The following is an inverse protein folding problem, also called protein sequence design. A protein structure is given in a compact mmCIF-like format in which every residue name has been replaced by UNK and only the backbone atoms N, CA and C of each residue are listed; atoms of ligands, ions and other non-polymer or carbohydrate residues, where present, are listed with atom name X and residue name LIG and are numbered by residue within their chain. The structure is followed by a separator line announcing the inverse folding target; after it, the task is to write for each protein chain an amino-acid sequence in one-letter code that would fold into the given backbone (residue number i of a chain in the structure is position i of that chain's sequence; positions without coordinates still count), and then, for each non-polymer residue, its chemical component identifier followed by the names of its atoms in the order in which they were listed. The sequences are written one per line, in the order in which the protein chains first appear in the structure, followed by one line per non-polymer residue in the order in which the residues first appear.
data_IF_798822153473
#
_entry.id   IF_798822153473
#
_cell.length_a   1.000
_cell.length_b   1.000
_cell.length_c   1.000
_cell.angle_alpha   90.00
_cell.angle_beta   90.00
_cell.angle_gamma   90.00
#
_symmetry.space_group_name_H-M   'P 1'
#
loop_
_entity.id
_entity.type
_entity.pdbx_description
1 polymer ?
#
# COMPACT_ATOMS: atom_id res chain seq x y z
N UNK A 1 10.04 9.38 9.14
CA UNK A 1 9.14 10.03 9.50
C UNK A 1 9.41 11.52 9.60
N UNK A 2 10.73 12.14 10.81
CA UNK A 2 10.75 13.31 10.77
C UNK A 2 10.40 14.37 9.51
N UNK A 3 11.21 13.73 8.60
CA UNK A 3 11.47 14.80 7.50
C UNK A 3 9.96 15.17 6.83
N UNK A 4 9.16 14.16 6.50
CA UNK A 4 7.51 14.00 6.41
C UNK A 4 7.01 14.83 7.24
N UNK A 5 6.92 14.57 8.15
CA UNK A 5 6.29 15.39 8.90
C UNK A 5 6.29 16.60 9.26
N UNK A 6 8.11 17.62 9.20
CA UNK A 6 8.27 18.53 8.84
C UNK A 6 7.70 19.46 7.86
N UNK A 7 7.65 18.25 6.07
CA UNK A 7 7.29 19.21 5.03
C UNK A 7 5.88 18.78 5.23
N UNK A 8 5.01 18.25 5.58
CA UNK A 8 3.66 18.29 5.78
C UNK A 8 3.37 19.59 5.99
N UNK A 9 3.77 19.89 7.23
CA UNK A 9 3.37 21.67 7.88
C UNK A 9 3.60 22.54 7.25
N UNK A 10 5.09 22.51 7.34
CA UNK A 10 5.91 23.47 6.76
C UNK A 10 5.42 24.01 5.09
N UNK A 11 5.16 22.96 4.09
CA UNK A 11 4.74 22.94 2.92
C UNK A 11 3.70 22.77 2.54
N UNK A 12 3.24 21.57 3.18
CA UNK A 12 1.62 21.06 2.95
C UNK A 12 0.41 21.72 3.79
N UNK A 13 -0.52 21.12 3.88
CA UNK A 13 -2.22 21.47 4.40
C UNK A 13 -1.94 20.81 5.90
N UNK A 14 -0.50 20.56 6.48
CA UNK A 14 -0.72 19.90 8.28
C UNK A 14 -0.76 18.72 8.12
N UNK A 15 -0.84 17.67 6.95
CA UNK A 15 -1.61 16.31 7.19
C UNK A 15 -0.45 15.67 5.91
N UNK A 16 -0.96 14.47 5.99
CA UNK A 16 -0.73 13.50 4.76
C UNK A 16 -1.25 12.64 4.78
N UNK A 17 -1.68 11.87 3.16
CA UNK A 17 -2.43 10.92 2.80
C UNK A 17 -1.58 9.45 2.76
N UNK A 18 -1.79 8.33 3.45
CA UNK A 18 -1.48 7.23 2.99
C UNK A 18 -2.41 6.53 1.89
N UNK A 19 -1.69 5.47 1.29
CA UNK A 19 -2.37 5.34 -0.32
C UNK A 19 -1.99 3.55 -0.32
N UNK A 20 -3.12 3.39 -0.84
CA UNK A 20 -3.30 1.78 -1.10
C UNK A 20 -2.30 1.17 -2.06
N UNK A 21 -1.04 1.62 -1.94
CA UNK A 21 0.28 1.02 -2.71
C UNK A 21 1.70 1.37 -1.77
N UNK A 22 0.57 1.59 -0.36
CA UNK A 22 1.98 1.72 0.79
C UNK A 22 3.00 3.11 0.27
N UNK A 23 2.25 4.32 -0.23
CA UNK A 23 3.01 5.61 -0.28
C UNK A 23 2.30 6.48 0.33
N UNK A 24 2.95 7.76 0.72
CA UNK A 24 2.47 9.28 1.09
C UNK A 24 2.49 10.07 -0.07
N UNK A 25 1.22 10.51 0.19
CA UNK A 25 1.11 11.57 -0.46
C UNK A 25 0.85 13.19 0.33
N UNK A 26 1.57 14.31 -0.20
CA UNK A 26 1.26 15.91 0.15
C UNK A 26 -0.16 16.13 -0.63
N UNK A 27 -0.62 17.15 0.28
CA UNK A 27 -1.77 18.04 -0.76
C UNK A 27 -1.54 19.19 -0.22
N UNK A 28 -2.01 20.21 -1.18
CA UNK A 28 -1.95 21.43 -1.04
C UNK A 28 -0.59 22.47 -1.10
N UNK A 29 0.61 21.42 -1.78
CA UNK A 29 1.85 21.77 -1.35
C UNK A 29 2.37 22.90 -2.14
N UNK A 30 2.74 24.05 -1.24
CA UNK A 30 3.22 25.36 -1.83
C UNK A 30 4.47 25.42 -2.36
N UNK A 31 5.64 24.56 -2.06
CA UNK A 31 6.72 24.80 -3.13
C UNK A 31 7.31 23.31 -3.33
N UNK A 32 6.32 22.83 -4.55
CA UNK A 32 6.83 21.60 -5.02
C UNK A 32 8.46 21.18 -5.11
N UNK A 33 9.35 22.32 -5.53
CA UNK A 33 10.64 21.95 -5.66
C UNK A 33 11.47 21.81 -4.22
N UNK A 34 11.25 22.59 -3.19
CA UNK A 34 11.17 22.65 -2.19
C UNK A 34 11.66 21.66 -1.23
N UNK A 35 9.75 20.61 -1.53
CA UNK A 35 9.51 19.36 -1.22
C UNK A 35 10.42 18.75 -1.74
N UNK A 36 10.39 18.04 -3.44
CA UNK A 36 11.55 17.24 -3.97
C UNK A 36 12.56 17.29 -2.95
N UNK A 37 13.03 18.69 -2.95
CA UNK A 37 14.64 18.70 -2.23
C UNK A 37 14.95 18.65 -0.75
N UNK A 38 13.39 18.40 0.14
CA UNK A 38 13.68 17.75 1.55
C UNK A 38 13.37 16.42 1.56
N UNK A 39 12.97 16.08 0.73
CA UNK A 39 12.55 14.47 0.35
C UNK A 39 13.94 14.09 -0.41
N UNK A 40 14.44 14.26 -1.00
CA UNK A 40 15.64 13.68 -1.61
C UNK A 40 16.79 14.02 -0.56
N UNK A 41 17.19 15.07 0.44
CA UNK A 41 17.85 15.00 0.98
C UNK A 41 16.97 14.03 2.42
N UNK A 42 16.25 13.84 2.44
CA UNK A 42 16.01 12.70 3.51
C UNK A 42 16.31 11.09 2.99
N UNK A 43 17.00 10.80 1.81
CA UNK A 43 17.20 9.81 1.32
C UNK A 43 15.38 9.25 0.36
N UNK A 44 14.43 9.77 0.46
CA UNK A 44 12.90 9.49 -0.14
C UNK A 44 12.97 9.83 -1.25
N UNK A 45 13.54 10.51 -1.98
CA UNK A 45 13.77 10.15 -3.32
C UNK A 45 15.27 10.12 -4.42
N UNK A 46 15.19 8.64 -3.70
CA UNK A 46 17.05 8.30 -4.60
C UNK A 46 17.32 7.72 -5.85
N UNK A 47 16.12 8.52 -6.64
CA UNK A 47 16.23 8.42 -8.21
C UNK A 47 15.53 9.90 -8.61
N UNK A 48 16.60 10.11 -9.96
CA UNK A 48 15.84 11.22 -10.73
C UNK A 48 14.83 10.75 -11.51
N UNK A 49 15.01 9.63 -12.28
CA UNK A 49 14.45 8.91 -13.50
C UNK A 49 13.28 7.74 -12.68
N UNK A 50 13.61 7.22 -11.74
CA UNK A 50 12.91 6.09 -11.69
C UNK A 50 11.58 6.50 -10.66
N UNK A 51 11.29 7.49 -10.34
CA UNK A 51 10.51 7.99 -8.97
C UNK A 51 9.16 7.63 -8.50
N UNK A 52 8.53 7.37 -10.34
CA UNK A 52 7.35 7.11 -10.18
C UNK A 52 7.01 6.04 -10.52
N UNK A 53 7.84 5.15 -10.79
CA UNK A 53 8.29 3.33 -11.27
C UNK A 53 8.32 2.80 -10.16
N UNK A 54 8.69 3.24 -8.94
CA UNK A 54 9.11 2.18 -7.63
C UNK A 54 8.12 2.38 -6.59
N UNK A 55 7.36 1.55 -7.23
CA UNK A 55 5.68 1.10 -6.46
C UNK A 55 6.05 -0.42 -6.25
N UNK A 56 6.63 -0.99 -4.99
CA UNK A 56 6.81 -2.06 -4.10
C UNK A 56 5.94 -2.14 -3.32
N UNK A 57 5.05 -3.10 -2.91
CA UNK A 57 4.58 -3.65 -2.04
C UNK A 57 4.91 -4.99 -1.39
N UNK A 58 5.30 -5.37 -0.28
CA UNK A 58 5.55 -5.94 0.59
C UNK A 58 5.01 -6.48 1.85
N UNK A 59 4.39 -7.83 1.96
CA UNK A 59 4.02 -8.31 3.33
C UNK A 59 4.35 -7.66 4.81
N UNK A 60 3.21 -6.76 5.49
CA UNK A 60 4.01 -5.56 5.88
C UNK A 60 4.68 -6.03 7.32
N UNK A 61 4.02 -7.66 7.96
CA UNK A 61 4.29 -8.04 9.22
C UNK A 61 5.46 -9.37 8.35
N UNK A 62 5.64 -9.12 7.39
CA UNK A 62 6.97 -10.21 7.12
C UNK A 62 8.03 -10.49 7.77
N UNK A 63 8.42 -11.52 8.40
CA UNK A 63 9.66 -11.82 9.44
C UNK A 63 9.31 -11.60 10.95
N UNK A 64 8.08 -11.02 11.08
CA UNK A 64 7.71 -10.77 12.11
C UNK A 64 6.66 -11.45 12.76
N UNK A 65 5.75 -11.36 11.98
CA UNK A 65 4.24 -12.30 12.31
C UNK A 65 4.10 -13.15 11.37
N UNK A 66 3.62 -14.38 11.35
CA UNK A 66 3.32 -15.24 10.56
C UNK A 66 4.03 -14.99 9.20
N UNK A 67 3.66 -15.80 7.90
CA UNK A 67 4.02 -16.05 6.97
C UNK A 67 5.12 -17.42 6.77
N UNK A 68 5.94 -17.89 5.27
CA UNK A 68 6.24 -18.50 5.33
C UNK A 68 7.92 -18.29 4.69
N UNK A 69 7.95 -16.66 4.63
CA UNK A 69 9.22 -16.35 3.99
C UNK A 69 9.38 -15.53 4.50
N UNK A 70 10.89 -14.55 4.66
CA UNK A 70 10.84 -13.19 5.51
C UNK A 70 11.35 -12.59 3.82
N UNK A 71 10.39 -11.62 3.33
CA UNK A 71 10.89 -11.01 2.00
C UNK A 71 11.32 -9.51 2.48
N UNK A 72 11.82 -9.22 3.64
CA UNK A 72 12.02 -7.57 3.72
C UNK A 72 12.97 -7.33 3.11
N UNK A 73 14.38 -8.25 3.45
CA UNK A 73 15.61 -7.93 2.51
C UNK A 73 15.38 -7.83 1.09
N UNK A 74 14.69 -8.79 0.17
CA UNK A 74 14.24 -9.21 -0.88
C UNK A 74 13.97 -7.18 -1.20
N UNK A 75 12.83 -6.53 -0.57
CA UNK A 75 12.73 -5.11 -1.28
C UNK A 75 13.88 -4.10 -1.59
N UNK A 76 14.81 -3.57 -0.35
CA UNK A 76 15.69 -2.65 -0.29
C UNK A 76 16.34 -3.29 -1.82
N UNK A 77 16.88 -4.65 -2.31
CA UNK A 77 17.40 -5.37 -3.25
C UNK A 77 16.80 -5.09 -4.66
N UNK A 78 15.32 -5.37 -4.64
CA UNK A 78 14.63 -5.06 -5.66
C UNK A 78 14.65 -3.67 -5.98
N UNK A 79 14.28 -2.60 -5.19
CA UNK A 79 14.11 -1.71 -5.32
C UNK A 79 15.55 -0.50 -5.65
N UNK A 80 17.02 -0.97 -5.22
CA UNK A 80 18.03 -0.97 -5.98
C UNK A 80 18.21 -1.22 -7.70
N UNK A 81 17.51 -2.77 -8.15
CA UNK A 81 18.00 -2.56 -9.23
C UNK A 81 16.99 -2.66 -10.24
N UNK A 82 15.55 -2.22 -9.70
CA UNK A 82 14.49 -1.31 -10.35
C UNK A 82 15.47 -0.16 -10.90
N UNK A 83 16.50 0.60 -9.49
CA UNK A 83 16.71 1.54 -9.97
C UNK A 83 18.24 2.02 -11.00
N UNK A 84 18.98 0.71 -11.28
CA UNK A 84 20.07 0.31 -11.47
C UNK A 84 19.82 -0.16 -12.85
N UNK A 85 18.44 -0.64 -13.42
CA UNK A 85 17.62 -1.24 -14.53
C UNK A 85 17.78 0.65 -15.88
N UNK A 86 18.20 1.22 -16.50
CA UNK A 86 17.74 2.12 -17.21
C UNK A 86 16.33 1.73 -17.96
N UNK A 87 16.72 1.46 -18.68
CA UNK A 87 15.06 0.50 -19.32
C UNK A 87 14.21 0.38 -18.65
N UNK A 88 14.14 0.34 -17.33
CA UNK A 88 13.07 0.41 -16.64
C UNK A 88 11.62 1.52 -16.14
N UNK A 89 12.89 3.08 -16.12
CA UNK A 89 12.44 4.50 -15.96
C UNK A 89 11.61 4.67 -16.90
N UNK A 90 11.09 3.87 -18.45
CA UNK A 90 10.06 3.61 -19.03
C UNK A 90 8.93 2.87 -18.84
N UNK A 91 9.02 2.15 -17.33
CA UNK A 91 7.69 1.12 -17.06
C UNK A 91 6.32 2.76 -16.29
N UNK A 92 5.18 2.56 -16.96
CA UNK A 92 3.85 3.31 -16.32
C UNK A 92 4.20 3.37 -14.88
N UNK A 93 3.77 5.02 -14.29
CA UNK A 93 3.59 5.36 -13.15
C UNK A 93 2.73 4.23 -12.03
N UNK A 94 1.90 3.33 -13.17
CA UNK A 94 0.48 2.55 -12.65
C UNK A 94 0.96 1.27 -12.52
N UNK A 95 2.56 0.68 -12.72
CA UNK A 95 3.36 -0.63 -12.37
C UNK A 95 3.25 -0.72 -10.64
N UNK A 96 3.25 -1.94 -10.45
CA UNK A 96 3.10 -2.25 -9.52
C UNK A 96 4.00 -4.18 -9.07
N UNK A 97 4.86 -3.84 -8.37
CA UNK A 97 5.75 -5.01 -7.70
C UNK A 97 5.11 -5.11 -6.54
N UNK A 98 4.72 -6.57 -6.19
CA UNK A 98 4.57 -7.27 -5.19
C UNK A 98 5.38 -8.39 -4.50
N UNK A 99 5.88 -8.40 -3.23
CA UNK A 99 6.63 -9.27 -2.60
C UNK A 99 5.57 -9.97 -1.67
N UNK A 100 5.35 -11.19 -1.49
CA UNK A 100 3.98 -11.96 -0.99
C UNK A 100 5.05 -13.22 -0.01
N UNK A 101 4.91 -12.64 1.81
CA UNK A 101 5.37 -13.97 2.48
C UNK A 101 4.64 -15.09 2.51
N UNK A 102 3.90 -15.06 1.56
CA UNK A 102 2.83 -16.33 1.38
C UNK A 102 1.69 -16.67 2.48
N UNK A 103 1.39 -15.39 2.70
CA UNK A 103 -0.02 -15.30 3.21
C UNK A 103 -1.19 -14.39 2.48
N UNK A 104 -0.46 -14.23 1.11
CA UNK A 104 -1.44 -13.70 0.07
C UNK A 104 -1.57 -12.39 -0.12
N UNK A 105 -1.38 -11.55 1.58
CA UNK A 105 -2.43 -9.94 1.51
C UNK A 105 -1.75 -8.57 0.15
N UNK A 106 -0.65 -9.26 -0.25
CA UNK A 106 -0.46 -8.08 -1.40
C UNK A 106 -0.10 -8.41 -2.38
N UNK A 107 -0.34 -9.66 -2.73
CA UNK A 107 -0.69 -10.37 -3.95
C UNK A 107 -2.70 -9.66 -4.32
N UNK A 108 -2.98 -9.84 -3.45
CA UNK A 108 -4.49 -9.55 -3.66
C UNK A 108 -5.05 -8.27 -4.28
N UNK A 109 -3.84 -7.06 -4.69
CA UNK A 109 -3.65 -5.80 -4.80
C UNK A 109 -3.66 -6.24 -6.63
N UNK A 110 -3.62 -7.38 -7.24
CA UNK A 110 -3.08 -7.82 -8.87
C UNK A 110 -1.92 -7.08 -8.76
N UNK A 111 -0.69 -6.99 -8.44
CA UNK A 111 0.23 -6.48 -9.25
C UNK A 111 0.54 -7.22 -10.44
N UNK A 112 1.73 -6.45 -11.20
CA UNK A 112 1.68 -6.53 -12.30
C UNK A 112 2.70 -7.68 -12.34
N UNK A 113 3.76 -7.59 -11.57
CA UNK A 113 4.83 -8.44 -11.47
C UNK A 113 4.83 -9.06 -9.65
N UNK A 114 4.97 -9.81 -9.50
CA UNK A 114 5.09 -10.48 -8.03
C UNK A 114 5.87 -11.18 -8.07
N UNK A 115 5.71 -11.96 -6.61
CA UNK A 115 6.04 -13.44 -6.13
C UNK A 115 5.41 -13.75 -5.13
N UNK A 116 4.62 -14.87 -4.22
CA UNK A 116 4.14 -15.33 -3.17
C UNK A 116 5.17 -16.24 -2.97
N UNK A 117 6.03 -16.56 -1.87
CA UNK A 117 6.14 -17.43 -1.05
C UNK A 117 5.29 -18.53 -0.96
N UNK A 118 5.65 -19.78 -1.47
CA UNK A 118 5.35 -21.47 -1.47
C UNK A 118 6.40 -22.03 -0.24
N UNK A 119 7.22 -21.64 0.33
CA UNK A 119 7.89 -22.57 1.27
C UNK A 119 9.12 -21.44 1.59
N UNK A 120 9.91 -21.59 2.74
CA UNK A 120 10.84 -20.57 3.53
C UNK A 120 11.73 -19.93 2.53
N UNK A 121 12.05 -20.51 1.29
CA UNK A 121 12.76 -20.24 0.13
C UNK A 121 12.25 -20.27 -0.74
N UNK A 122 11.22 -20.91 -1.76
CA UNK A 122 11.03 -20.87 -2.65
C UNK A 122 9.65 -20.07 -2.86
N UNK A 123 9.31 -19.57 -4.21
CA UNK A 123 8.22 -18.60 -4.60
C UNK A 123 7.65 -18.81 -5.45
N UNK A 124 6.27 -18.69 -5.74
CA UNK A 124 5.69 -18.52 -7.05
C UNK A 124 5.77 -17.51 -8.15
N UNK A 125 6.00 -17.31 -9.28
CA UNK A 125 6.43 -16.17 -10.16
C UNK A 125 4.77 -15.81 -10.08
N UNK A 126 4.15 -14.46 -9.97
CA UNK A 126 2.43 -13.97 -9.99
C UNK A 126 3.12 -12.81 -11.24
N UNK A 127 2.00 -13.02 -12.20
CA UNK A 127 2.17 -11.93 -13.54
C UNK A 127 0.33 -11.49 -13.22
N UNK A 128 0.45 -9.96 -13.78
CA UNK A 128 -0.81 -9.72 -13.86
C UNK A 128 -1.37 -10.25 -12.76
N UNK A 129 -1.47 -10.29 -11.42
CA UNK A 129 -2.12 -10.74 -10.00
C UNK A 129 -2.36 -12.22 -9.93
N UNK A 130 -1.94 -13.20 -11.23
CA UNK A 130 -1.98 -14.17 -11.45
C UNK A 130 -0.69 -15.07 -11.50
N UNK A 131 -1.12 -16.82 -10.40
CA UNK A 131 0.20 -17.48 -10.34
C UNK A 131 0.72 -18.08 -12.34
N UNK A 132 1.76 -18.11 -12.26
CA UNK A 132 1.86 -18.29 -13.61
C UNK A 132 2.69 -19.91 -13.52
N UNK A 133 2.28 -20.69 -12.43
CA UNK A 133 3.04 -22.02 -12.44
C UNK A 133 4.61 -21.80 -12.59
N UNK A 134 5.31 -20.92 -12.70
CA UNK A 134 6.84 -21.34 -12.41
C UNK A 134 7.26 -20.63 -11.16
N UNK A 135 7.84 -21.68 -10.44
CA UNK A 135 8.71 -21.84 -9.52
C UNK A 135 10.26 -21.26 -9.37
N UNK A 136 10.61 -20.22 -8.10
CA UNK A 136 11.73 -19.49 -8.13
C UNK A 136 12.12 -19.90 -6.96
N UNK A 137 13.24 -20.08 -6.89
CA UNK A 137 14.73 -20.20 -5.40
C UNK A 137 14.42 -18.46 -5.14
N UNK A 138 15.00 -17.78 -4.19
CA UNK A 138 14.80 -16.87 -3.69
C UNK A 138 15.78 -15.94 -4.53
N UNK A 139 17.00 -16.84 -4.30
CA UNK A 139 17.90 -16.13 -5.55
C UNK A 139 17.75 -15.53 -6.80
N UNK A 140 16.55 -16.04 -7.60
CA UNK A 140 16.14 -15.57 -8.42
C UNK A 140 15.48 -14.78 -8.62
N UNK A 141 14.19 -14.33 -7.44
CA UNK A 141 13.48 -13.41 -7.21
C UNK A 141 13.76 -11.98 -7.97
N UNK A 142 14.47 -11.45 -7.46
CA UNK A 142 14.52 -9.96 -8.16
C UNK A 142 15.14 -10.08 -9.89
N UNK A 143 15.96 -11.15 -9.87
CA UNK A 143 16.57 -11.32 -11.58
C UNK A 143 15.51 -11.38 -12.14
N UNK A 144 14.21 -12.25 -11.99
CA UNK A 144 13.03 -12.82 -12.88
C UNK A 144 11.88 -11.81 -12.38
N UNK A 145 11.89 -10.49 -11.51
CA UNK A 145 10.72 -9.30 -11.43
C UNK A 145 11.25 -8.66 -12.41
N UNK A 146 12.84 -8.28 -13.00
CA UNK A 146 13.28 -7.59 -13.28
C UNK A 146 13.22 -7.61 -15.12
N UNK A 147 13.34 -9.00 -14.94
CA UNK A 147 12.98 -9.75 -16.72
C UNK A 147 11.88 -9.59 -16.92
N UNK A 148 11.05 -9.85 -16.13
CA UNK A 148 9.62 -9.56 -16.37
C UNK A 148 8.87 -8.06 -16.80
N UNK A 149 9.56 -7.21 -15.73
CA UNK A 149 9.06 -5.75 -16.33
C UNK A 149 9.96 -5.23 -17.19
N UNK A 150 10.76 -5.43 -17.89
CA UNK A 150 11.91 -5.20 -19.10
C UNK A 150 11.05 -6.03 -20.10
N UNK A 151 10.35 -7.22 -20.19
CA UNK A 151 9.56 -7.53 -21.36
C UNK A 151 8.86 -7.11 -21.51
N UNK A 152 8.15 -6.87 -20.20
CA UNK A 152 6.46 -5.74 -20.56
C UNK A 152 6.93 -4.32 -21.10
N UNK A 153 8.33 -3.42 -20.63
CA UNK A 153 9.01 -2.30 -21.42
C UNK A 153 8.51 -2.66 -22.90
N UNK A 154 9.34 -3.64 -23.53
CA UNK A 154 9.26 -4.01 -25.00
C UNK A 154 8.20 -4.71 -25.42
N UNK A 155 7.06 -4.68 -24.81
CA UNK A 155 5.90 -5.57 -25.80
C UNK A 155 4.81 -4.82 -25.78
N UNK A 156 4.75 -3.47 -24.55
CA UNK A 156 4.11 -2.39 -24.70
C UNK A 156 4.11 -1.88 -25.12
N UNK A 157 2.69 -1.17 -26.12
CA UNK A 157 2.58 -0.16 -27.39
C UNK A 157 2.24 1.10 -26.54
N UNK A 158 1.11 1.04 -25.21
CA UNK A 158 1.05 2.40 -24.64
C UNK A 158 -0.03 1.68 -23.44
N UNK A 159 0.42 0.37 -22.99
CA UNK A 159 -0.86 0.01 -21.55
C UNK A 159 0.18 0.32 -20.36
N UNK A 160 -0.71 0.78 -19.80
CA UNK A 160 -0.62 1.17 -18.54
C UNK A 160 -0.52 0.15 -17.26
N UNK A 161 -0.65 -1.13 -17.45
CA UNK A 161 -0.61 -2.55 -16.83
C UNK A 161 -0.48 -3.19 -17.67
N UNK A 162 0.39 -4.81 -16.82
CA UNK A 162 0.63 -5.90 -17.48
C UNK A 162 -0.79 -6.77 -18.07
N UNK A 163 -1.98 -6.54 -16.77
CA UNK A 163 -3.17 -6.90 -17.64
C UNK A 163 -3.92 -5.98 -18.61
N UNK A 164 -4.00 -5.08 -19.13
CA UNK A 164 -4.06 -4.29 -20.32
C UNK A 164 -3.89 -5.12 -21.95
N UNK A 165 -2.39 -5.84 -21.60
CA UNK A 165 -1.94 -6.62 -22.49
C UNK A 165 -2.69 -7.67 -23.16
N UNK A 166 -3.01 -7.92 -24.53
CA UNK A 166 -3.37 -9.24 -24.48
C UNK A 166 -2.46 -10.39 -24.70
N UNK A 167 -3.06 -11.38 -23.62
CA UNK A 167 -2.10 -12.35 -23.29
C UNK A 167 -0.76 -11.91 -22.77
N UNK A 168 -0.78 -10.65 -22.07
CA UNK A 168 0.18 -10.22 -21.26
C UNK A 168 1.26 -11.15 -20.45
N UNK A 169 0.92 -12.08 -19.80
CA UNK A 169 1.35 -12.75 -18.60
C UNK A 169 2.59 -13.69 -19.54
N UNK A 170 1.52 -14.67 -20.69
CA UNK A 170 1.92 -15.66 -21.72
C UNK A 170 3.34 -14.96 -22.31
N UNK A 171 2.78 -13.92 -22.63
CA UNK A 171 3.91 -13.15 -24.15
C UNK A 171 5.61 -12.50 -22.60
N UNK A 172 5.18 -12.56 -22.02
CA UNK A 172 6.22 -12.04 -21.15
C UNK A 172 7.39 -13.60 -20.51
N UNK A 173 6.23 -14.56 -20.37
CA UNK A 173 7.07 -15.95 -19.77
C UNK A 173 7.65 -16.36 -21.16
N UNK A 174 7.35 -16.21 -22.76
CA UNK A 174 7.38 -16.39 -23.70
C UNK A 174 9.15 -15.77 -24.01
N UNK A 175 8.94 -14.91 -23.67
CA UNK A 175 10.32 -13.36 -23.94
C UNK A 175 11.20 -13.63 -23.19
N UNK A 176 11.13 -14.25 -21.98
CA UNK A 176 11.63 -14.72 -20.95
C UNK A 176 12.44 -16.26 -21.17
N UNK A 177 11.79 -17.24 -22.05
CA UNK A 177 11.93 -18.48 -22.26
C UNK A 177 11.11 -19.13 -21.22
N UNK A 178 10.44 -19.19 -20.73
CA UNK A 178 10.34 -19.66 -19.41
C UNK A 178 8.78 -20.75 -19.81
N UNK A 179 8.84 -22.07 -19.04
CA UNK A 179 7.01 -22.35 -19.44
C UNK A 179 6.49 -22.50 -17.85
N UNK A 180 5.50 -22.86 -17.65
CA UNK A 180 4.94 -23.40 -16.31
C UNK A 180 4.98 -24.45 -15.84
N UNK A 181 5.49 -24.59 -14.50
CA UNK A 181 5.91 -26.35 -13.94
C UNK A 181 4.65 -26.56 -14.02
N UNK A 182 4.61 -27.98 -13.97
CA UNK A 182 3.04 -28.68 -13.59
C UNK A 182 2.91 -28.66 -12.22
N UNK A 183 3.65 -27.08 -11.28
CA UNK A 183 3.09 -27.15 -10.05
C UNK A 183 1.62 -26.76 -9.78
N UNK A 184 0.79 -27.35 -9.28
CA UNK A 184 -0.71 -26.49 -8.93
C UNK A 184 -0.62 -25.15 -8.52
N UNK A 185 -1.35 -24.34 -9.54
CA UNK A 185 -1.68 -23.10 -9.17
C UNK A 185 -2.14 -22.33 -7.97
N UNK A 186 -1.31 -21.31 -6.69
CA UNK A 186 -1.71 -20.90 -5.48
C UNK A 186 -3.42 -20.77 -5.84
N UNK A 187 -4.22 -20.81 -5.01
CA UNK A 187 -5.06 -19.92 -4.74
C UNK A 187 -5.82 -18.56 -5.07
N UNK A 188 -6.22 -18.01 -5.69
CA UNK A 188 -6.53 -17.10 -5.92
C UNK A 188 -6.94 -15.98 -4.46
N UNK A 189 -5.91 -15.09 -4.21
CA UNK A 189 -5.54 -14.26 -3.46
C UNK A 189 -7.30 -14.01 -3.00
N UNK A 190 -7.82 -14.10 -1.28
CA UNK A 190 -8.81 -13.56 -0.41
C UNK A 190 -8.14 -11.94 0.06
N UNK A 191 -8.87 -11.20 0.07
CA UNK A 191 -8.46 -9.67 0.69
C UNK A 191 -8.01 -9.84 1.71
N UNK A 192 -6.76 -9.29 1.81
CA UNK A 192 -6.49 -9.06 3.13
C UNK A 192 -6.65 -8.29 4.12
N UNK A 193 -6.78 -8.65 5.68
CA UNK A 193 -7.24 -8.04 6.81
C UNK A 193 -5.80 -7.18 7.35
N UNK A 194 -6.18 -5.72 7.33
CA UNK A 194 -5.58 -4.82 8.14
C UNK A 194 -4.85 -5.02 9.40
N UNK A 195 -3.45 -5.18 9.40
CA UNK A 195 -3.03 -5.70 10.75
C UNK A 195 -3.15 -4.31 11.40
N UNK A 196 -4.18 -4.48 12.11
CA UNK A 196 -4.22 -3.48 13.57
C UNK A 196 -4.50 -4.34 14.94
N UNK A 197 -4.12 -3.07 15.98
CA UNK A 197 -3.81 -3.32 17.08
C UNK A 197 -2.27 -4.69 17.59
N UNK A 198 -2.66 -5.14 18.44
CA UNK A 198 -1.66 -5.89 18.86
C UNK A 198 -1.20 -7.14 18.70
N UNK A 199 -0.18 -6.80 17.65
CA UNK A 199 1.09 -7.87 17.24
C UNK A 199 2.00 -8.66 18.33
N UNK A 200 1.97 -10.07 18.37
CA UNK A 200 2.53 -10.56 19.00
C UNK A 200 3.74 -10.66 18.02
N UNK A 201 5.07 -11.10 17.85
CA UNK A 201 5.90 -11.02 17.15
C UNK A 201 6.64 -12.56 17.47
N UNK A 202 7.35 -13.16 16.44
CA UNK A 202 8.09 -14.05 16.59
C UNK A 202 9.15 -14.55 17.52
N UNK A 203 9.75 -13.34 17.64
CA UNK A 203 10.93 -13.11 19.05
C UNK A 203 10.31 -12.72 20.48
N UNK A 204 8.97 -12.80 20.34
CA UNK A 204 8.07 -11.83 21.64
C UNK A 204 8.57 -10.47 21.60
N UNK A 205 8.72 -10.01 21.08
CA UNK A 205 8.45 -8.84 21.01
C UNK A 205 7.00 -8.55 20.32
N UNK A 206 6.69 -6.97 19.97
CA UNK A 206 5.28 -6.42 19.85
C UNK A 206 5.53 -5.59 18.31
N UNK A 207 4.83 -5.71 17.18
CA UNK A 207 3.86 -5.06 16.29
C UNK A 207 3.09 -4.30 17.13
N UNK A 208 2.98 -3.16 16.56
CA UNK A 208 1.54 -2.29 16.84
C UNK A 208 0.97 -1.63 15.39
N UNK A 209 0.06 -2.37 15.45
CA UNK A 209 -1.12 -1.45 14.21
C UNK A 209 -2.04 -0.44 14.01
N UNK A 210 -1.40 0.27 13.71
CA UNK A 210 -2.69 1.44 14.08
C UNK A 210 -3.14 1.90 12.33
N UNK A 211 -4.48 1.82 12.30
CA UNK A 211 -5.37 3.00 11.49
C UNK A 211 -5.14 4.14 11.98
N UNK A 212 -5.92 5.00 10.45
CA UNK A 212 -6.34 6.60 10.62
C UNK A 212 -7.43 6.43 9.91
N UNK A 213 -8.12 7.68 10.50
CA UNK A 213 -9.33 7.56 10.26
C UNK A 213 -8.83 8.41 8.79
N UNK A 214 -9.90 7.78 7.85
CA UNK A 214 -9.64 8.12 6.31
C UNK A 214 -8.21 7.86 5.47
N UNK A 215 -7.25 7.68 6.60
CA UNK A 215 -6.08 7.29 5.87
C UNK A 215 -5.39 8.99 5.98
N UNK A 216 -5.45 9.81 7.01
CA UNK A 216 -4.90 11.23 7.11
C UNK A 216 -3.74 11.02 8.17
N UNK A 217 -3.00 11.42 8.08
CA UNK A 217 -1.81 11.04 9.09
C UNK A 217 -1.27 12.57 8.92
N UNK A 218 -1.76 13.12 10.71
CA UNK A 218 -1.33 14.58 11.06
C UNK A 218 -0.27 14.50 11.31
N UNK A 219 0.48 15.53 10.74
CA UNK A 219 1.72 15.99 10.96
C UNK A 219 2.44 16.01 12.29
N UNK A 220 1.56 16.40 13.29
CA UNK A 220 1.80 16.24 14.93
C UNK A 220 1.91 14.68 15.30
N UNK A 221 1.12 13.88 14.72
CA UNK A 221 0.80 12.57 14.95
C UNK A 221 2.22 11.87 14.38
N UNK A 222 2.09 12.27 13.25
CA UNK A 222 4.05 11.67 12.34
C UNK A 222 4.63 11.88 13.25
N UNK A 223 4.96 12.93 13.90
CA UNK A 223 6.27 13.53 14.97
C UNK A 223 6.37 12.79 16.05
N UNK A 224 5.29 12.17 16.79
CA UNK A 224 4.98 11.46 17.63
C UNK A 224 5.51 10.13 17.49
N UNK A 225 5.21 9.57 16.50
CA UNK A 225 4.94 8.04 15.62
C UNK A 225 6.89 7.91 15.07
N UNK A 226 7.49 9.24 14.73
CA UNK A 226 8.82 9.17 14.57
C UNK A 226 9.77 9.67 15.63
N UNK A 227 9.35 10.00 16.91
CA UNK A 227 10.24 9.96 18.37
C UNK A 227 10.05 8.61 19.00
N UNK A 228 9.46 7.86 18.27
CA UNK A 228 9.01 6.02 18.99
C UNK A 228 10.96 5.46 18.52
N UNK A 229 11.15 5.75 17.47
CA UNK A 229 12.71 5.41 17.09
C UNK A 229 12.74 3.96 16.38
N UNK A 230 11.95 3.26 16.29
CA UNK A 230 11.55 1.83 15.73
C UNK A 230 11.29 2.28 14.33
N UNK A 231 11.14 0.41 13.95
CA UNK A 231 10.83 0.54 12.46
C UNK A 231 9.51 0.68 11.87
N UNK A 232 9.07 1.55 10.86
CA UNK A 232 7.78 2.05 10.50
C UNK A 232 7.54 1.57 9.13
N UNK A 233 6.28 0.47 9.15
CA UNK A 233 5.79 0.14 7.70
C UNK A 233 4.19 1.05 7.43
N UNK A 234 4.25 1.45 6.42
CA UNK A 234 3.30 1.90 5.85
C UNK A 234 2.80 0.99 4.74
N UNK A 235 0.88 0.26 5.37
CA UNK A 235 0.55 -0.75 4.84
C UNK A 235 -0.32 -0.09 3.69
N UNK A 236 -0.63 -1.38 2.84
CA UNK A 236 -1.51 -0.86 2.00
C UNK A 236 -3.10 -0.94 2.15
N UNK A 237 -3.32 -0.75 3.04
CA UNK A 237 -4.53 -0.71 3.83
C UNK A 237 -4.83 1.03 4.55
N UNK A 238 -3.92 1.81 4.39
CA UNK A 238 -4.02 3.03 4.74
C UNK A 238 -3.75 3.36 6.44
N UNK A 239 -2.95 2.61 6.82
CA UNK A 239 -3.07 2.11 8.40
C UNK A 239 -0.74 1.74 8.58
N UNK A 240 -0.40 2.19 9.78
CA UNK A 240 0.59 2.30 9.72
C UNK A 240 1.21 0.92 11.00
N UNK A 241 2.70 0.61 10.98
CA UNK A 241 2.85 -0.81 11.77
C UNK A 241 4.12 -0.27 12.43
N UNK A 242 4.25 0.27 13.40
CA UNK A 242 5.30 0.06 14.68
C UNK A 242 5.67 -1.32 14.77
N UNK A 243 7.16 -1.15 14.44
CA UNK A 243 7.56 -2.77 15.01
C UNK A 243 8.21 -2.64 16.05
N UNK A 244 8.38 -3.76 16.19
CA UNK A 244 10.20 -4.30 17.24
C UNK A 244 10.09 -3.66 18.82
N UNK A 245 8.73 -3.72 18.96
CA UNK A 245 8.33 -2.79 19.92
C UNK A 245 8.61 -3.71 21.63
N UNK A 246 9.42 -3.68 22.61
CA UNK A 246 9.25 -4.48 23.86
C UNK A 246 7.99 -4.46 24.78
N UNK A 247 7.29 -5.14 25.29
CA UNK A 247 5.86 -4.95 25.87
C UNK A 247 5.72 -3.52 26.27
N UNK A 248 6.62 -3.30 27.63
CA UNK A 248 6.28 -2.02 28.02
C UNK A 248 6.01 -0.88 27.05
N UNK A 249 7.26 -0.70 26.33
CA UNK A 249 6.92 0.77 25.21
C UNK A 249 5.52 0.26 24.40
N UNK A 250 5.35 -1.27 24.02
CA UNK A 250 3.97 -1.03 23.21
C UNK A 250 3.46 -0.07 24.23
N UNK A 251 3.04 -0.62 25.31
CA UNK A 251 1.78 0.19 26.03
C UNK A 251 1.45 1.23 26.43
N UNK A 252 2.79 2.44 26.22
CA UNK A 252 3.13 3.47 26.10
C UNK A 252 3.03 4.08 24.94
N UNK A 253 3.55 3.49 23.77
CA UNK A 253 2.67 4.15 22.15
C UNK A 253 1.48 4.25 22.21
N UNK A 254 0.92 3.29 22.82
CA UNK A 254 -0.59 2.92 22.62
C UNK A 254 -1.49 4.20 23.69
N UNK A 255 -0.79 4.10 24.61
CA UNK A 255 -1.51 5.17 25.97
C UNK A 255 -1.14 6.49 24.82
N UNK A 256 -0.05 6.90 24.66
CA UNK A 256 0.10 8.26 23.72
C UNK A 256 -0.18 8.50 22.35
N UNK A 257 -0.66 7.68 21.48
CA UNK A 257 -1.36 7.71 20.03
C UNK A 257 -2.46 7.53 20.04
N UNK A 258 -3.47 6.58 20.89
CA UNK A 258 -4.76 6.68 20.98
C UNK A 258 -5.70 7.79 21.15
N UNK A 259 -5.08 8.88 22.08
CA UNK A 259 -5.68 10.05 22.03
C UNK A 259 -5.49 10.93 20.90
N UNK A 260 -4.31 10.62 20.49
CA UNK A 260 -3.92 11.56 19.53
C UNK A 260 -4.57 11.24 17.90
N UNK A 261 -5.30 10.27 18.09
CA UNK A 261 -6.17 9.87 16.71
C UNK A 261 -6.04 8.71 15.85
N UNK A 262 -4.61 7.77 16.51
CA UNK A 262 -4.41 6.62 15.85
C UNK A 262 -5.36 5.42 16.28
N UNK A 263 -5.65 4.47 15.82
CA UNK A 263 -6.92 3.79 15.95
C UNK A 263 -6.43 2.29 16.00
N UNK A 264 -6.44 1.68 17.73
CA UNK A 264 -5.63 0.04 17.57
C UNK A 264 -6.65 -0.68 18.33
N UNK A 265 -8.25 -0.73 17.42
CA UNK A 265 -9.28 -1.14 17.79
C UNK A 265 -9.60 -1.98 16.26
N UNK A 266 -9.24 -2.82 16.27
CA UNK A 266 -9.53 -3.69 14.52
C UNK A 266 -11.14 -3.40 14.80
N UNK A 267 -11.71 -3.60 15.42
CA UNK A 267 -12.94 -3.64 15.56
C UNK A 267 -14.06 -2.22 15.27
N UNK A 268 -13.35 -0.91 14.82
CA UNK A 268 -13.52 0.58 14.67
C UNK A 268 -14.08 0.64 13.07
N UNK A 269 -15.40 1.02 13.57
CA UNK A 269 -15.67 1.42 11.88
C UNK A 269 -14.80 2.23 11.11
N UNK A 270 -14.08 2.86 11.49
CA UNK A 270 -13.27 3.63 10.69
C UNK A 270 -12.28 2.49 9.67
N UNK A 271 -12.02 1.49 9.85
CA UNK A 271 -11.67 0.17 8.80
C UNK A 271 -12.45 -0.25 7.71
N UNK A 272 -13.67 -0.04 8.15
CA UNK A 272 -14.76 -0.50 6.99
C UNK A 272 -14.97 1.08 6.25
N UNK A 273 -14.61 1.77 6.62
CA UNK A 273 -15.18 3.24 6.09
C UNK A 273 -14.34 4.08 5.50
N UNK A 274 -14.38 4.59 4.16
CA UNK A 274 -13.42 4.91 3.32
C UNK A 274 -13.90 6.50 2.64
N UNK A 275 -13.15 7.50 2.19
CA UNK A 275 -14.16 8.21 1.52
C UNK A 275 -12.98 8.94 0.49
N UNK A 276 -13.54 9.29 -0.86
CA UNK A 276 -12.92 10.37 -1.93
C UNK A 276 -12.25 11.89 -1.20
N UNK A 277 -11.60 12.22 -1.57
CA UNK A 277 -11.08 14.46 -1.48
C UNK A 277 -12.47 14.98 -0.97
N UNK A 278 -13.56 14.16 -1.93
CA UNK A 278 -14.76 15.27 -1.69
C UNK A 278 -14.71 16.94 -1.72
N UNK A 279 -15.67 17.74 -1.50
CA UNK A 279 -15.54 18.96 -1.54
C UNK A 279 -15.15 19.31 0.18
N UNK A 280 -14.34 20.75 0.31
CA UNK A 280 -13.78 21.91 -0.92
C UNK A 280 -12.89 20.69 -1.73
N UNK A 281 -11.96 19.72 -1.41
CA UNK A 281 -10.73 19.60 -2.19
C UNK A 281 -10.89 19.01 -3.87
N UNK A 282 -12.50 19.32 -4.04
CA UNK A 282 -12.58 18.56 -5.20
C UNK A 282 -14.01 19.09 -6.01
N UNK A 283 -13.79 20.28 -6.98
CA UNK A 283 -14.70 20.81 -7.42
C UNK A 283 -15.93 20.25 -8.49
N UNK A 284 -15.80 18.80 -8.85
CA UNK A 284 -16.68 17.55 -9.12
C UNK A 284 -17.23 17.39 -8.01
N UNK A 285 -17.26 17.37 -6.68
CA UNK A 285 -17.74 16.66 -5.54
C UNK A 285 -19.58 17.78 -5.37
N UNK A 286 -20.28 16.84 -4.89
CA UNK A 286 -21.45 17.35 -4.71
C UNK A 286 -21.89 17.74 -2.99
N UNK A 287 -20.72 17.17 -2.31
CA UNK A 287 -20.97 17.53 -0.97
C UNK A 287 -19.09 17.24 -0.21
N UNK A 288 -19.31 17.29 0.57
CA UNK A 288 -18.30 17.12 1.78
C UNK A 288 -18.23 15.77 2.42
N UNK A 289 -17.88 14.77 1.67
CA UNK A 289 -18.03 13.05 2.04
C UNK A 289 -17.50 12.53 3.06
N UNK A 290 -16.30 13.43 3.54
CA UNK A 290 -15.19 13.36 4.54
C UNK A 290 -15.77 13.76 5.78
N UNK A 291 -16.54 14.75 5.72
CA UNK A 291 -17.23 15.49 7.10
C UNK A 291 -18.61 14.88 7.33
N UNK A 292 -19.41 13.99 6.10
CA UNK A 292 -20.67 13.78 6.11
C UNK A 292 -20.40 12.49 6.88
N UNK A 293 -18.99 11.37 6.54
CA UNK A 293 -18.61 10.01 6.67
C UNK A 293 -18.79 9.83 8.67
N UNK A 294 -17.63 11.09 8.45
CA UNK A 294 -17.03 11.46 10.07
C UNK A 294 -18.23 11.60 11.21
N UNK A 295 -19.77 12.38 10.59
CA UNK A 295 -20.75 12.54 11.96
C UNK A 295 -21.13 11.43 11.85
N UNK A 296 -21.80 10.64 10.28
CA UNK A 296 -22.38 9.07 10.72
C UNK A 296 -21.71 8.61 11.32
N UNK A 297 -20.03 8.28 11.36
CA UNK A 297 -19.37 7.32 12.04
C UNK A 297 -19.55 7.84 13.99
N UNK A 298 -19.89 9.10 13.90
CA UNK A 298 -19.54 9.73 15.51
C UNK A 298 -21.17 9.45 16.03
N UNK A 299 -22.21 9.69 15.27
CA UNK A 299 -23.64 8.79 15.29
C UNK A 299 -24.18 7.60 15.73
N UNK A 300 -22.89 6.84 14.91
CA UNK A 300 -23.20 5.36 14.97
C UNK A 300 -24.12 4.84 13.73
N UNK A 301 -24.16 5.17 13.05
CA UNK A 301 -25.46 5.38 11.66
C UNK A 301 -24.16 4.43 10.95
N UNK A 302 -23.24 4.02 11.00
CA UNK A 302 -22.76 3.09 9.80
C UNK A 302 -22.54 1.74 10.30
N UNK A 303 -23.04 0.66 9.52
CA UNK A 303 -23.22 -0.87 10.08
C UNK A 303 -21.63 -1.41 10.28
N UNK A 304 -21.07 -1.64 10.62
CA UNK A 304 -20.21 -2.52 11.33
C UNK A 304 -19.66 -3.71 10.78
N UNK A 305 -18.89 -3.80 10.07
CA UNK A 305 -18.33 -4.89 9.31
C UNK A 305 -19.24 -4.84 7.80
N UNK A 306 -19.37 -3.74 7.78
CA UNK A 306 -20.01 -3.56 6.02
C UNK A 306 -18.86 -2.28 5.84
N UNK A 307 -18.10 -2.73 4.74
CA UNK A 307 -17.02 -2.22 3.92
C UNK A 307 -17.86 -1.08 3.13
N UNK A 308 -17.60 0.19 3.17
CA UNK A 308 -18.47 1.26 2.70
C UNK A 308 -17.39 2.24 2.02
N UNK A 309 -17.76 3.12 1.00
CA UNK A 309 -17.00 3.89 0.23
C UNK A 309 -18.34 5.12 -0.26
N UNK A 310 -17.84 6.14 0.26
CA UNK A 310 -18.08 7.32 0.66
C UNK A 310 -17.97 8.23 -0.59
N UNK A 311 -18.26 8.52 -1.45
CA UNK A 311 -17.97 9.40 -2.91
C UNK A 311 -18.62 10.26 -3.12
N UNK A 312 -17.93 11.73 -3.54
CA UNK A 312 -18.92 13.20 -4.08
C UNK A 312 -19.56 12.90 -5.16
N UNK A 313 -18.88 11.81 -6.18
CA UNK A 313 -19.61 11.70 -7.47
C UNK A 313 -19.23 10.60 -8.16
N UNK A 314 -19.99 10.08 -9.23
CA UNK A 314 -20.34 8.99 -9.89
C UNK A 314 -18.80 8.06 -10.14
N UNK A 315 -18.00 9.42 -9.85
CA UNK A 315 -16.57 8.55 -10.41
C UNK A 315 -15.84 7.69 -9.31
N UNK A 316 -16.49 7.81 -8.17
CA UNK A 316 -16.07 6.92 -6.75
C UNK A 316 -14.86 6.77 -6.63
N UNK A 317 -13.66 8.34 -7.07
CA UNK A 317 -12.01 7.85 -6.79
C UNK A 317 -11.92 7.26 -5.28
N UNK A 318 -10.77 6.44 -5.19
CA UNK A 318 -10.15 5.81 -4.45
C UNK A 318 -11.31 4.51 -3.89
N UNK A 319 -12.66 4.12 -4.51
CA UNK A 319 -12.83 3.10 -4.04
C UNK A 319 -12.05 2.06 -3.48
N UNK A 320 -12.15 0.80 -2.77
CA UNK A 320 -11.25 -0.09 -2.73
C UNK A 320 -11.96 -1.10 -3.37
N UNK A 321 -11.22 -2.41 -3.97
CA UNK A 321 -11.54 -3.34 -4.83
C UNK A 321 -13.15 -4.25 -4.05
N UNK A 322 -12.89 -5.22 -4.62
CA UNK A 322 -14.00 -6.21 -3.89
C UNK A 322 -15.93 -5.90 -3.24
N UNK A 323 -16.14 -6.25 -2.51
CA UNK A 323 -17.61 -5.91 -1.89
C UNK A 323 -17.61 -4.98 -1.14
N UNK A 324 -17.87 -3.54 -1.42
CA UNK A 324 -17.96 -2.25 -0.61
C UNK A 324 -19.49 -1.80 -0.80
N UNK A 325 -20.13 -1.21 -0.51
CA UNK A 325 -21.36 -0.61 -0.37
C UNK A 325 -20.73 1.32 -1.23
N UNK A 326 -21.79 1.44 -1.98
CA UNK A 326 -21.16 2.75 -2.21
C UNK A 326 -22.18 3.97 -1.78
N UNK A 327 -21.67 4.85 -1.33
CA UNK A 327 -22.12 6.35 -0.90
C UNK A 327 -21.99 7.18 -1.47
N UNK A 328 -23.11 7.62 -2.43
CA UNK A 328 -22.41 8.74 -3.34
C UNK A 328 -23.50 9.51 -3.59
N UNK A 329 -22.89 11.02 -3.06
CA UNK A 329 -23.24 12.18 -3.16
C UNK A 329 -23.46 12.08 -4.44
N UNK A 330 -24.92 13.07 -5.04
CA UNK A 330 -25.76 13.67 -6.05
C UNK A 330 -25.90 14.83 -5.68
N UNK A 331 -27.12 15.52 -6.50
CA UNK A 331 -27.42 16.31 -6.44
C UNK A 331 -28.94 17.00 -5.32
N UNK A 332 -29.28 16.01 -5.27
CA UNK A 332 -30.40 16.04 -4.26
C UNK A 332 -30.44 14.91 -2.54
N UNK A 333 -29.09 14.93 -2.70
CA UNK A 333 -28.82 14.03 -1.64
C UNK A 333 -28.21 12.56 -1.67
N UNK A 334 -27.67 11.78 -1.25
CA UNK A 334 -26.72 10.74 -0.71
C UNK A 334 -27.65 9.24 -1.83
N UNK A 335 -26.87 8.65 -2.74
CA UNK A 335 -27.42 7.06 -2.99
C UNK A 335 -26.74 6.03 -2.72
N UNK A 336 -27.33 5.23 -2.28
CA UNK A 336 -26.65 3.88 -1.77
C UNK A 336 -26.72 2.93 -2.84
N UNK A 337 -25.40 2.03 -2.82
CA UNK A 337 -25.78 0.88 -3.88
C UNK A 337 -24.94 -0.15 -3.55
#
# INVERSE_FOLDING_TARGET
MHALAGAARDLGNGSMELTSRGNIQFRSVSDPDELARRLAGAGLLPSSTHERVRNILASPLSGRVGGVSDVRDLVPELDEAVRATAELADLPGRTLFALDDGRGDVIVASPDFGVQAVGPSNYALVLAGGDTGVRLDESEVVDRLLESATAFVRLRAGEWRLSELDDGPARVLEMMGLSPSEAAHLPVAVEGVPPIGWLTQVDGRVSLGGALALGTLDARLAEFVAAIDRPLVITPWRSIVVCDLEEGMAEEVVRVLAPMGMIFDENSPWIDASACIGSPGCDKSHADVRTDLTDAIAEGTIERGVRQHWAGCDRRCGRPKGDVVDVVAGPTGYRVF
#
